data_IF_559171464657
#
_entry.id   IF_559171464657
#
_cell.length_a   1.000
_cell.length_b   1.000
_cell.length_c   1.000
_cell.angle_alpha   90.00
_cell.angle_beta   90.00
_cell.angle_gamma   90.00
#
_symmetry.space_group_name_H-M   'P 1'
#
loop_
_entity.id
_entity.type
_entity.pdbx_description
1 polymer ?
#
# COMPACT_ATOMS: atom_id res chain seq x y z
N UNK A 1 13.35 32.53 -53.25
CA UNK A 1 12.11 32.01 -53.13
C UNK A 1 12.76 31.27 -51.35
N UNK A 2 12.71 31.96 -50.15
CA UNK A 2 13.15 32.24 -48.65
C UNK A 2 11.86 31.87 -48.50
N UNK A 3 10.90 30.81 -48.06
CA UNK A 3 10.38 30.75 -47.62
C UNK A 3 10.18 30.99 -45.97
N UNK A 4 9.53 31.86 -45.20
CA UNK A 4 9.68 32.49 -44.30
C UNK A 4 8.41 31.72 -43.73
N UNK A 5 9.05 30.61 -43.07
CA UNK A 5 8.56 30.06 -42.33
C UNK A 5 8.09 30.26 -40.60
N UNK A 6 6.84 31.19 -40.80
CA UNK A 6 5.93 31.33 -40.06
C UNK A 6 5.85 30.75 -38.82
N UNK A 7 6.78 31.07 -37.86
CA UNK A 7 6.86 30.37 -36.22
C UNK A 7 5.50 30.54 -35.42
N UNK A 8 4.56 30.07 -35.76
CA UNK A 8 3.34 29.88 -35.02
C UNK A 8 3.36 30.15 -33.96
N UNK A 9 3.59 30.50 -33.20
CA UNK A 9 3.49 30.75 -31.49
C UNK A 9 2.30 30.17 -30.73
N UNK A 10 2.41 29.13 -30.76
CA UNK A 10 1.10 28.59 -30.32
C UNK A 10 0.89 28.30 -28.93
N UNK A 11 0.49 29.27 -28.45
CA UNK A 11 0.20 29.68 -26.97
C UNK A 11 -0.35 28.59 -26.25
N UNK A 12 -0.52 27.55 -25.30
CA UNK A 12 -0.78 26.28 -24.48
C UNK A 12 -2.23 26.75 -23.68
N UNK A 13 -3.75 26.37 -23.73
CA UNK A 13 -3.96 26.50 -22.28
C UNK A 13 -4.24 25.16 -21.94
N UNK A 14 -3.86 25.48 -20.47
CA UNK A 14 -3.98 24.34 -19.35
C UNK A 14 -5.17 23.98 -18.97
N UNK A 15 -5.98 23.00 -18.55
CA UNK A 15 -6.55 22.92 -18.11
C UNK A 15 -6.76 21.73 -16.70
N UNK A 16 -6.29 22.42 -15.62
CA UNK A 16 -5.62 21.09 -14.34
C UNK A 16 -6.72 20.55 -13.77
N UNK A 17 -6.94 19.55 -13.03
CA UNK A 17 -7.54 18.70 -12.74
C UNK A 17 -6.91 18.24 -11.77
N UNK A 18 -8.08 17.26 -10.59
CA UNK A 18 -7.45 16.21 -9.53
C UNK A 18 -8.05 15.51 -9.85
N UNK A 19 -7.31 13.90 -10.33
CA UNK A 19 -7.68 12.47 -10.54
C UNK A 19 -8.39 12.30 -9.32
N UNK A 20 -9.21 10.84 -9.37
CA UNK A 20 -9.38 10.42 -8.22
C UNK A 20 -8.52 9.60 -7.56
N UNK A 21 -8.65 9.32 -6.72
CA UNK A 21 -7.86 8.03 -5.80
C UNK A 21 -8.80 7.47 -4.91
N UNK A 22 -8.72 5.84 -5.33
CA UNK A 22 -8.94 4.92 -4.06
C UNK A 22 -8.03 4.52 -3.59
N UNK A 23 -8.13 4.21 -2.47
CA UNK A 23 -7.20 3.43 -1.34
C UNK A 23 -8.06 2.06 -0.70
N UNK A 24 -7.04 1.29 -1.28
CA UNK A 24 -7.40 0.14 -0.40
C UNK A 24 -6.18 -0.30 0.59
N UNK A 25 -6.32 -1.05 2.17
CA UNK A 25 -5.74 -1.43 2.65
C UNK A 25 -5.72 -2.96 2.78
N UNK A 26 -4.62 -3.54 2.53
CA UNK A 26 -4.34 -4.57 2.70
C UNK A 26 -3.30 -5.29 3.93
N UNK A 27 -3.28 -6.59 4.42
CA UNK A 27 -2.14 -6.88 5.52
C UNK A 27 -0.74 -6.28 5.23
N UNK A 28 -0.19 -7.20 4.13
CA UNK A 28 1.07 -6.59 3.51
C UNK A 28 1.58 -5.35 2.86
N UNK A 29 0.58 -4.85 1.96
CA UNK A 29 1.10 -3.48 1.55
C UNK A 29 -0.39 -2.66 1.03
N UNK A 30 -0.63 -1.79 1.19
CA UNK A 30 -1.66 -0.70 1.03
C UNK A 30 -1.28 -0.07 -0.84
N UNK A 31 -2.63 0.31 -1.03
CA UNK A 31 -2.79 0.33 -2.39
C UNK A 31 -3.52 1.82 -2.83
N UNK A 32 -3.18 2.30 -3.58
CA UNK A 32 -3.95 3.49 -4.20
C UNK A 32 -3.74 3.31 -5.77
N UNK A 33 -5.28 3.14 -6.10
CA UNK A 33 -5.59 3.21 -7.35
C UNK A 33 -6.03 4.88 -8.08
N UNK A 34 -5.41 4.98 -8.90
CA UNK A 34 -5.57 6.23 -9.48
C UNK A 34 -6.01 5.99 -11.26
N UNK A 35 -7.29 6.27 -11.59
CA UNK A 35 -7.86 6.56 -13.25
C UNK A 35 -7.21 7.06 -13.88
N UNK A 36 -6.51 7.37 -14.60
CA UNK A 36 -5.84 8.43 -15.50
C UNK A 36 -6.37 8.26 -17.06
N UNK A 37 -8.03 7.72 -17.48
CA UNK A 37 -8.28 7.64 -18.40
C UNK A 37 -8.07 8.59 -19.26
N UNK A 38 -7.24 8.00 -20.77
CA UNK A 38 -7.34 8.50 -21.95
C UNK A 38 -5.80 9.12 -21.91
N UNK A 39 -5.13 8.79 -19.98
CA UNK A 39 -3.60 8.82 -20.47
C UNK A 39 -2.83 7.95 -20.87
N UNK A 40 -1.52 8.36 -21.91
CA UNK A 40 -0.61 7.40 -21.72
C UNK A 40 0.52 7.50 -21.04
N UNK A 41 1.27 6.21 -20.71
CA UNK A 41 2.52 5.79 -19.51
C UNK A 41 3.49 6.87 -20.30
N UNK A 42 3.76 7.71 -21.28
CA UNK A 42 4.79 8.66 -21.34
C UNK A 42 3.91 9.95 -21.20
N UNK A 43 2.78 10.24 -21.13
CA UNK A 43 2.20 11.48 -20.84
C UNK A 43 2.33 11.58 -18.84
N UNK A 44 2.65 10.96 -18.22
CA UNK A 44 2.75 11.47 -16.85
C UNK A 44 3.92 10.46 -15.95
N UNK A 45 4.44 11.34 -15.23
CA UNK A 45 5.44 10.90 -14.35
C UNK A 45 5.56 10.71 -12.92
N UNK A 46 5.73 9.60 -12.52
CA UNK A 46 5.55 9.33 -11.14
C UNK A 46 7.19 9.44 -10.27
N UNK A 47 7.23 10.17 -8.80
CA UNK A 47 8.13 10.33 -8.20
C UNK A 47 7.99 9.78 -7.19
N UNK A 48 8.81 8.73 -6.89
CA UNK A 48 8.93 8.52 -5.20
C UNK A 48 10.53 9.08 -4.96
N UNK A 49 10.43 9.69 -3.43
CA UNK A 49 11.66 10.43 -2.93
C UNK A 49 11.78 9.56 -1.25
N UNK A 50 11.85 8.59 -1.39
CA UNK A 50 12.42 7.54 -0.65
C UNK A 50 13.26 8.21 1.20
N UNK A 51 13.91 8.96 0.97
CA UNK A 51 13.87 9.74 2.20
C UNK A 51 13.48 10.64 2.93
N UNK A 52 12.56 11.72 1.99
CA UNK A 52 11.50 12.43 2.64
C UNK A 52 9.80 11.89 2.85
N UNK A 53 9.85 9.97 2.07
CA UNK A 53 8.66 9.75 2.06
C UNK A 53 7.29 10.17 1.40
N UNK A 54 8.05 10.73 0.34
CA UNK A 54 7.07 11.57 -0.66
C UNK A 54 6.86 11.17 -1.98
N UNK A 55 5.40 10.99 -2.61
CA UNK A 55 5.35 10.44 -3.82
C UNK A 55 4.69 11.64 -4.68
N UNK A 56 4.99 12.15 -5.99
CA UNK A 56 4.40 13.36 -6.54
C UNK A 56 3.99 12.50 -7.76
N UNK A 57 2.81 12.75 -8.33
CA UNK A 57 2.56 12.21 -9.50
C UNK A 57 2.37 13.62 -10.33
N UNK A 58 2.67 13.48 -11.72
CA UNK A 58 2.07 14.83 -12.67
C UNK A 58 2.31 14.49 -14.11
N UNK A 59 1.39 14.64 -15.11
CA UNK A 59 0.54 14.44 -16.23
C UNK A 59 0.23 15.85 -16.66
N UNK A 60 0.62 15.49 -18.00
CA UNK A 60 -0.35 16.38 -19.20
C UNK A 60 -0.24 15.76 -20.49
N UNK A 61 -1.75 15.93 -21.11
CA UNK A 61 -2.04 15.29 -22.34
C UNK A 61 -2.65 16.57 -23.31
N UNK A 62 -2.77 16.43 -24.36
CA UNK A 62 -3.66 17.18 -25.20
C UNK A 62 -4.95 16.63 -25.21
N UNK A 63 -5.72 17.49 -25.46
CA UNK A 63 -7.35 17.62 -25.31
C UNK A 63 -7.85 17.95 -27.20
N UNK A 64 -6.76 18.60 -27.85
CA UNK A 64 -7.27 19.48 -28.89
C UNK A 64 -7.20 20.55 -29.17
N UNK A 65 -6.25 20.88 -30.68
CA UNK A 65 -5.93 22.44 -30.53
C UNK A 65 -4.79 22.89 -29.64
N UNK A 66 -4.71 24.10 -29.14
CA UNK A 66 -4.16 24.41 -28.06
C UNK A 66 -4.55 23.99 -26.50
N UNK A 67 -5.46 23.08 -26.18
CA UNK A 67 -5.93 22.87 -25.21
C UNK A 67 -5.03 21.32 -24.78
N UNK A 68 -4.62 21.70 -23.33
CA UNK A 68 -3.77 20.28 -22.60
C UNK A 68 -4.87 20.39 -21.10
N UNK A 69 -4.95 19.21 -20.92
CA UNK A 69 -4.81 18.80 -19.67
C UNK A 69 -3.80 18.38 -18.93
N UNK A 70 -3.76 18.98 -17.53
CA UNK A 70 -2.99 18.76 -16.67
C UNK A 70 -3.45 18.38 -15.25
N UNK A 71 -2.86 17.33 -14.31
CA UNK A 71 -2.48 17.21 -12.74
C UNK A 71 -1.62 17.33 -12.59
N UNK A 72 -1.51 17.45 -11.11
CA UNK A 72 -0.29 17.44 -10.22
C UNK A 72 -0.62 17.48 -8.34
N UNK A 73 -0.19 15.59 -8.01
CA UNK A 73 -0.60 15.41 -7.35
C UNK A 73 0.34 14.84 -6.11
N UNK A 74 0.71 15.57 -5.21
CA UNK A 74 1.84 14.94 -3.84
C UNK A 74 1.37 14.42 -2.91
N UNK A 75 1.87 13.45 -2.36
CA UNK A 75 1.91 12.71 -0.91
C UNK A 75 2.46 12.45 0.13
N UNK A 76 2.83 12.72 1.06
CA UNK A 76 3.41 12.46 2.01
C UNK A 76 3.35 11.05 2.41
N UNK A 77 4.18 10.40 2.66
CA UNK A 77 3.44 8.81 3.41
C UNK A 77 4.39 8.86 4.84
N UNK A 78 3.82 8.24 5.85
CA UNK A 78 4.22 8.31 7.19
C UNK A 78 5.34 7.03 6.94
N UNK A 79 6.88 6.94 7.27
CA UNK A 79 8.11 6.47 6.64
C UNK A 79 8.25 5.42 7.90
N UNK A 80 7.44 5.77 9.49
CA UNK A 80 7.40 4.22 10.34
C UNK A 80 6.20 3.09 9.85
N UNK A 81 5.18 3.59 8.83
CA UNK A 81 4.37 2.40 8.80
C UNK A 81 5.09 2.06 7.36
N UNK A 82 5.44 2.66 6.43
CA UNK A 82 5.40 2.20 5.19
C UNK A 82 7.19 2.04 4.77
N UNK A 83 7.51 1.08 3.98
CA UNK A 83 8.93 1.07 3.25
C UNK A 83 9.07 1.36 2.40
N UNK A 84 9.32 2.71 2.18
CA UNK A 84 9.75 3.72 1.12
C UNK A 84 10.26 3.35 0.03
N UNK A 85 11.57 2.08 0.32
CA UNK A 85 12.21 1.45 -0.85
C UNK A 85 11.50 0.92 -1.54
N UNK A 86 11.07 0.41 -1.56
CA UNK A 86 10.32 -1.34 -2.00
C UNK A 86 8.74 -0.33 -2.36
N UNK A 87 8.56 0.25 -2.86
CA UNK A 87 7.08 1.18 -3.19
C UNK A 87 7.22 1.13 -4.94
N UNK A 88 6.52 0.11 -5.09
CA UNK A 88 6.15 -0.07 -6.88
C UNK A 88 4.72 0.23 -7.11
N UNK A 89 5.16 0.61 -9.01
CA UNK A 89 4.44 1.61 -9.11
C UNK A 89 4.18 0.84 -10.71
N UNK A 90 2.64 0.55 -10.81
CA UNK A 90 2.49 -0.01 -12.89
C UNK A 90 1.31 0.66 -12.78
N UNK A 91 1.07 0.64 -14.40
CA UNK A 91 -0.35 1.49 -15.29
C UNK A 91 -0.52 0.31 -16.35
N UNK A 92 -1.57 0.08 -16.03
CA UNK A 92 -2.31 -0.58 -17.29
C UNK A 92 -4.20 -0.51 -17.07
N UNK A 93 -4.87 -0.62 -17.85
CA UNK A 93 -5.85 -0.51 -18.51
C UNK A 93 -6.59 1.12 -18.32
N UNK A 94 -5.46 2.29 -17.82
CA UNK A 94 -5.71 3.18 -17.98
C UNK A 94 -5.46 3.81 -16.16
N UNK A 95 -5.23 2.74 -15.43
CA UNK A 95 -4.98 2.47 -14.03
C UNK A 95 -3.61 2.57 -13.92
N UNK A 96 -3.42 3.79 -13.16
CA UNK A 96 -1.84 4.05 -11.80
C UNK A 96 -2.53 2.93 -10.64
N UNK A 97 -1.71 2.11 -10.46
CA UNK A 97 -1.82 1.31 -9.12
C UNK A 97 -0.36 1.39 -8.31
N UNK A 98 -0.49 2.01 -7.38
CA UNK A 98 0.73 2.50 -6.53
C UNK A 98 0.96 1.17 -5.16
N UNK A 99 1.26 0.45 -5.62
CA UNK A 99 1.64 -0.68 -3.93
C UNK A 99 2.73 0.26 -3.07
N UNK A 100 2.07 0.13 -1.49
CA UNK A 100 3.06 0.45 -0.57
C UNK A 100 3.10 -0.49 0.27
N UNK A 101 4.38 -1.04 0.72
CA UNK A 101 4.64 -2.05 1.40
C UNK A 101 4.51 -1.85 3.36
N UNK A 102 4.40 -2.30 3.86
CA UNK A 102 4.12 -2.13 4.92
C UNK A 102 5.26 -2.36 5.51
N UNK A 103 6.17 -2.11 6.85
CA UNK A 103 7.32 -2.48 7.40
C UNK A 103 6.31 -3.07 8.40
N UNK A 104 7.20 -4.57 8.40
CA UNK A 104 6.74 -5.27 9.40
C UNK A 104 6.74 -5.13 11.06
N UNK A 105 6.07 -5.51 11.83
CA UNK A 105 6.11 -5.33 13.55
C UNK A 105 7.26 -5.77 13.99
N UNK A 106 8.15 -4.69 14.73
CA UNK A 106 9.59 -4.69 15.31
C UNK A 106 8.96 -5.85 16.64
N UNK A 107 9.59 -7.44 16.37
CA UNK A 107 9.27 -8.58 17.45
C UNK A 107 10.18 -8.00 18.55
N UNK A 108 10.26 -7.71 19.64
CA UNK A 108 11.37 -7.19 20.60
C UNK A 108 11.60 -8.52 21.19
N UNK A 109 12.33 -9.50 21.03
CA UNK A 109 11.84 -10.85 21.40
C UNK A 109 13.14 -10.53 22.84
N UNK A 110 12.96 -10.30 23.79
CA UNK A 110 14.28 -10.48 25.49
C UNK A 110 14.42 -11.44 25.43
N UNK A 111 15.24 -12.53 25.46
CA UNK A 111 16.14 -13.68 25.41
C UNK A 111 15.98 -14.43 26.71
N UNK A 112 15.57 -13.57 28.10
CA UNK A 112 15.13 -14.20 29.05
C UNK A 112 14.22 -13.42 29.69
N UNK A 113 12.87 -13.03 29.30
CA UNK A 113 11.57 -13.02 29.76
C UNK A 113 10.47 -13.07 28.81
N UNK A 114 9.81 -14.09 29.66
CA UNK A 114 8.75 -14.84 28.81
C UNK A 114 7.44 -14.14 28.24
N UNK A 115 7.55 -13.16 28.22
CA UNK A 115 6.70 -11.87 27.38
C UNK A 115 7.11 -11.13 25.88
N UNK A 116 6.31 -12.01 24.95
CA UNK A 116 6.47 -11.06 23.64
C UNK A 116 5.97 -9.95 23.21
N UNK A 117 6.34 -8.72 23.41
CA UNK A 117 6.16 -7.50 23.85
C UNK A 117 6.10 -6.58 22.31
N UNK A 118 4.79 -6.65 21.58
CA UNK A 118 5.07 -5.60 20.06
C UNK A 118 4.50 -4.40 20.42
N UNK A 119 5.11 -3.55 19.61
CA UNK A 119 5.21 -2.19 19.94
C UNK A 119 4.15 -1.88 18.13
N UNK A 120 3.47 -1.43 18.37
CA UNK A 120 2.25 -1.17 16.61
C UNK A 120 1.57 0.68 17.15
N UNK A 121 2.17 1.31 16.21
CA UNK A 121 2.05 2.72 16.05
C UNK A 121 2.13 3.33 17.99
N UNK A 122 3.18 3.41 18.03
CA UNK A 122 3.61 3.82 19.70
C UNK A 122 3.07 3.38 21.01
N UNK A 123 2.50 1.85 20.70
CA UNK A 123 1.57 1.76 21.85
C UNK A 123 2.22 0.04 21.71
N UNK A 124 2.27 -0.38 23.36
CA UNK A 124 2.95 -1.56 23.98
C UNK A 124 1.90 -2.97 23.83
N UNK A 125 1.79 -3.94 23.51
CA UNK A 125 0.75 -4.89 23.62
C UNK A 125 2.03 -5.88 24.56
N UNK A 126 1.32 -6.60 25.42
CA UNK A 126 2.54 -7.67 26.20
C UNK A 126 1.20 -9.05 26.40
N UNK A 127 1.80 -10.41 25.57
CA UNK A 127 1.14 -11.51 24.93
C UNK A 127 1.70 -12.30 25.93
N UNK A 128 1.45 -13.13 27.30
CA UNK A 128 1.91 -13.94 27.75
C UNK A 128 1.79 -15.09 26.74
N UNK A 129 2.67 -15.53 26.25
CA UNK A 129 2.71 -17.27 25.55
C UNK A 129 3.14 -18.27 26.10
N UNK A 130 2.53 -19.27 26.81
CA UNK A 130 3.03 -20.51 27.87
C UNK A 130 2.94 -21.35 26.91
N UNK A 131 4.15 -21.79 27.03
CA UNK A 131 4.93 -22.77 26.36
C UNK A 131 4.38 -24.53 26.70
N UNK A 132 3.52 -24.58 26.11
CA UNK A 132 3.08 -25.86 25.82
C UNK A 132 1.83 -26.06 24.50
N UNK A 133 2.60 -25.94 23.23
CA UNK A 133 2.22 -26.73 22.21
C UNK A 133 2.71 -25.28 21.03
N UNK A 134 3.83 -25.17 20.47
CA UNK A 134 4.15 -24.99 18.99
C UNK A 134 3.30 -25.50 18.04
N UNK A 135 2.04 -25.29 17.68
CA UNK A 135 1.11 -25.15 16.02
C UNK A 135 0.47 -24.28 16.11
N UNK A 136 -0.15 -23.45 17.03
CA UNK A 136 -1.30 -22.88 16.48
C UNK A 136 -1.73 -21.68 17.13
N UNK A 137 -1.24 -20.23 16.86
CA UNK A 137 -1.61 -19.22 17.92
C UNK A 137 -1.87 -18.51 16.92
N UNK A 138 -2.50 -18.08 15.63
CA UNK A 138 -3.36 -16.82 15.17
C UNK A 138 -4.43 -16.91 16.09
N UNK A 139 -3.92 -16.52 17.52
CA UNK A 139 -5.06 -15.77 17.92
C UNK A 139 -5.00 -14.26 17.67
N UNK A 140 -5.48 -13.65 16.25
CA UNK A 140 -6.52 -12.19 16.06
C UNK A 140 -7.55 -12.40 16.99
N UNK A 141 -7.15 -11.73 18.36
CA UNK A 141 -8.08 -11.36 19.43
C UNK A 141 -9.32 -10.49 18.95
N UNK A 142 -9.99 -10.62 18.17
CA UNK A 142 -11.29 -10.00 17.79
C UNK A 142 -10.68 -8.44 18.87
N UNK A 143 -11.19 -7.75 18.22
CA UNK A 143 -11.48 -6.08 18.84
C UNK A 143 -12.93 -6.57 18.07
N UNK A 144 -13.64 -6.37 19.59
CA UNK A 144 -15.19 -7.02 19.36
C UNK A 144 -15.61 -6.21 18.63
N UNK A 145 -17.07 -6.83 17.28
CA UNK A 145 -18.28 -6.47 17.12
C UNK A 145 -19.27 -7.82 17.93
N UNK A 146 -19.22 -7.32 18.66
CA UNK A 146 -20.88 -7.84 19.34
C UNK A 146 -21.56 -8.52 17.81
N UNK A 147 -21.95 -9.19 17.36
CA UNK A 147 -23.18 -10.21 17.47
C UNK A 147 -22.89 -11.59 17.07
N UNK A 148 -23.27 -12.13 17.80
CA UNK A 148 -23.52 -13.97 17.24
C UNK A 148 -22.76 -14.51 15.77
N UNK A 149 -22.19 -15.84 16.54
CA UNK A 149 -22.03 -16.77 15.23
C UNK A 149 -21.00 -17.57 16.20
N UNK A 150 -20.72 -18.73 16.60
CA UNK A 150 -19.72 -19.41 16.65
C UNK A 150 -19.52 -20.41 15.77
N UNK A 151 -18.53 -20.28 15.10
CA UNK A 151 -17.47 -21.67 14.59
C UNK A 151 -17.27 -22.77 14.95
N UNK A 152 -18.18 -23.91 15.20
CA UNK A 152 -17.42 -25.17 16.22
C UNK A 152 -17.01 -25.99 14.59
N UNK A 153 -15.93 -26.28 15.24
CA UNK A 153 -14.80 -27.30 14.95
C UNK A 153 -15.24 -28.60 14.87
N UNK A 154 -16.29 -29.08 14.62
CA UNK A 154 -16.15 -30.54 14.92
C UNK A 154 -15.56 -31.58 13.79
N UNK A 155 -14.69 -32.71 13.94
CA UNK A 155 -14.57 -33.93 13.95
C UNK A 155 -13.84 -34.22 14.77
N UNK A 156 -13.71 -35.50 15.75
CA UNK A 156 -13.04 -35.91 16.33
C UNK A 156 -12.68 -37.47 16.22
N UNK A 157 -12.09 -38.61 16.80
CA UNK A 157 -10.97 -38.68 17.30
C UNK A 157 -9.94 -40.12 17.12
N UNK A 158 -8.82 -40.08 17.09
CA UNK A 158 -8.41 -41.61 17.48
C UNK A 158 -7.24 -41.36 18.16
N UNK A 159 -7.25 -41.36 19.60
CA UNK A 159 -5.81 -42.17 20.64
C UNK A 159 -5.37 -43.58 20.10
N UNK A 160 -3.97 -44.19 20.16
CA UNK A 160 -3.49 -44.67 21.13
C UNK A 160 -2.34 -45.00 21.00
N UNK A 161 -1.20 -44.64 21.51
CA UNK A 161 -0.35 -45.51 22.19
C UNK A 161 1.09 -45.73 21.45
N UNK A 162 2.38 -45.67 21.51
CA UNK A 162 2.98 -46.17 22.62
C UNK A 162 3.43 -47.42 23.05
N UNK A 163 4.70 -48.24 22.61
CA UNK A 163 5.89 -47.80 23.25
C UNK A 163 6.53 -49.34 22.15
N UNK A 164 7.88 -49.16 22.94
CA UNK A 164 9.20 -50.19 22.35
C UNK A 164 9.31 -51.02 22.88
N UNK A 165 9.71 -52.60 22.96
CA UNK A 165 10.58 -53.26 23.29
C UNK A 165 10.51 -54.24 21.88
#
# INVERSE_FOLDING_TARGET
MDSNGEVVNIIRSYEDFMPYCKFLKEERFDIYQIPLHGFKMEQFKLFVNDNKGTIKIEGQRPKGGSRWSRFRQKFKLPCNVYNTKDIHASFGNGVLTIRLPKREPLMISNSDDKSDLFVYNGKLFRLKISKRGILGSIALVAVGVAVGGYVILKHLPSTHAAEKH
#
